data_IF_953888979049
#
_entry.id   IF_953888979049
#
_cell.length_a   1.000
_cell.length_b   1.000
_cell.length_c   1.000
_cell.angle_alpha   90.00
_cell.angle_beta   90.00
_cell.angle_gamma   90.00
#
_symmetry.space_group_name_H-M   'P 1'
#
loop_
_entity.id
_entity.type
_entity.pdbx_description
1 polymer ?
#
# COMPACT_ATOMS: atom_id res chain seq x y z
N UNK A 1 15.66 -11.82 -0.42
CA UNK A 1 16.12 -10.48 -1.17
C UNK A 1 14.97 -10.47 -1.96
N UNK A 2 14.15 -10.87 -2.67
CA UNK A 2 13.06 -10.48 -2.68
C UNK A 2 11.83 -9.99 -2.50
N UNK A 3 11.63 -10.61 -1.21
CA UNK A 3 10.54 -10.82 -0.10
C UNK A 3 10.69 -9.39 0.40
N UNK A 4 12.21 -8.82 0.44
CA UNK A 4 12.58 -8.04 1.70
C UNK A 4 12.30 -6.45 0.95
N UNK A 5 12.45 -6.64 -0.50
CA UNK A 5 12.17 -5.40 -1.48
C UNK A 5 10.54 -5.24 -1.61
N UNK A 6 10.19 -6.49 -1.47
CA UNK A 6 8.44 -6.54 -1.51
C UNK A 6 8.11 -5.83 0.09
N UNK A 7 8.29 -6.38 1.04
CA UNK A 7 8.44 -5.92 2.15
C UNK A 7 8.45 -4.32 2.45
N UNK A 8 9.38 -3.62 1.90
CA UNK A 8 9.91 -2.38 1.78
C UNK A 8 8.72 -1.68 0.89
N UNK A 9 8.59 -2.21 0.01
CA UNK A 9 7.29 -1.37 -0.89
C UNK A 9 5.94 -1.56 -0.19
N UNK A 10 5.85 -2.64 0.91
CA UNK A 10 4.32 -2.10 1.61
C UNK A 10 4.69 -0.89 2.59
N UNK A 11 5.66 -0.99 3.30
CA UNK A 11 6.07 -0.17 4.04
C UNK A 11 6.03 1.79 3.47
N UNK A 12 6.44 1.53 2.50
CA UNK A 12 6.24 3.04 1.85
C UNK A 12 5.60 3.01 1.32
N UNK A 13 4.69 2.29 0.87
CA UNK A 13 3.28 2.48 0.15
C UNK A 13 1.94 2.95 1.30
N UNK A 14 2.48 2.41 2.44
CA UNK A 14 1.63 2.65 4.03
C UNK A 14 2.04 3.75 4.43
N UNK A 15 3.18 4.63 4.31
CA UNK A 15 3.88 5.17 4.89
C UNK A 15 3.20 6.94 4.10
N UNK A 16 3.61 6.06 2.35
CA UNK A 16 3.11 7.43 1.30
C UNK A 16 1.73 7.78 1.83
N UNK A 17 1.00 7.18 2.10
CA UNK A 17 -0.66 7.74 2.71
C UNK A 17 -0.74 9.49 3.09
N UNK A 18 0.58 9.32 4.48
CA UNK A 18 1.08 10.59 4.92
C UNK A 18 0.89 12.00 4.13
N UNK A 19 1.66 11.59 2.96
CA UNK A 19 2.78 12.28 2.01
C UNK A 19 1.28 13.35 1.24
N UNK A 20 0.18 12.88 1.19
CA UNK A 20 -0.94 13.48 0.42
C UNK A 20 -1.51 14.21 0.95
N UNK A 21 -0.80 15.12 2.52
CA UNK A 21 -1.05 16.62 2.60
C UNK A 21 -0.23 17.27 1.79
N UNK A 22 0.49 17.11 0.82
CA UNK A 22 1.69 17.77 0.16
C UNK A 22 1.18 17.50 -0.98
N UNK A 23 1.30 18.55 -2.02
CA UNK A 23 0.67 18.92 -3.10
C UNK A 23 1.78 17.90 -4.56
N UNK A 24 2.66 17.74 -4.05
CA UNK A 24 3.81 16.36 -4.64
C UNK A 24 3.39 15.11 -4.27
N UNK A 25 2.91 14.67 -3.17
CA UNK A 25 2.32 13.63 -2.66
C UNK A 25 1.57 12.48 -3.37
N UNK A 26 0.64 13.13 -3.82
CA UNK A 26 -0.04 12.34 -4.64
C UNK A 26 0.59 11.38 -5.59
N UNK A 27 1.70 12.05 -6.74
CA UNK A 27 2.07 11.58 -7.79
C UNK A 27 3.03 10.34 -6.94
N UNK A 28 3.74 10.76 -5.89
CA UNK A 28 4.21 9.67 -4.87
C UNK A 28 3.35 8.26 -4.83
N UNK A 29 2.29 8.53 -4.07
CA UNK A 29 1.08 7.32 -3.28
C UNK A 29 0.80 6.85 -4.70
N UNK A 30 0.62 7.44 -5.70
CA UNK A 30 -0.01 6.62 -7.23
C UNK A 30 1.16 5.54 -7.77
N UNK A 31 2.23 6.12 -8.03
CA UNK A 31 3.20 5.26 -8.02
C UNK A 31 3.20 4.30 -7.21
N UNK A 32 3.52 4.32 -5.84
CA UNK A 32 3.44 3.05 -5.59
C UNK A 32 2.19 2.18 -4.86
N UNK A 33 0.81 3.00 -5.06
CA UNK A 33 -0.29 2.08 -5.48
C UNK A 33 -0.05 1.08 -6.24
N UNK A 34 0.32 1.65 -7.44
CA UNK A 34 0.18 0.96 -8.45
C UNK A 34 1.25 0.02 -8.66
N UNK A 35 2.65 0.02 -7.52
CA UNK A 35 3.65 -1.13 -7.41
C UNK A 35 3.07 -2.16 -6.47
N UNK A 36 1.93 -1.82 -5.89
CA UNK A 36 1.25 -2.99 -4.94
C UNK A 36 0.36 -3.37 -5.64
N UNK A 37 -0.34 -2.84 -6.58
CA UNK A 37 -1.17 -3.21 -7.69
C UNK A 37 -0.73 -4.48 -8.32
N UNK A 38 0.36 -4.35 -8.85
CA UNK A 38 0.87 -5.43 -10.01
C UNK A 38 1.83 -6.23 -8.91
N UNK A 39 2.18 -5.94 -7.54
CA UNK A 39 2.74 -7.11 -6.64
C UNK A 39 1.55 -8.02 -6.64
N UNK A 40 0.23 -7.61 -6.47
CA UNK A 40 -0.60 -7.84 -5.67
C UNK A 40 -1.43 -9.12 -6.94
N UNK A 41 -1.56 -8.69 -8.25
CA UNK A 41 -1.42 -9.31 -9.32
C UNK A 41 -0.64 -10.67 -9.29
N UNK A 42 0.96 -10.66 -9.12
CA UNK A 42 1.81 -11.54 -9.02
C UNK A 42 1.43 -12.44 -7.80
N UNK A 43 0.66 -12.12 -6.91
CA UNK A 43 0.64 -13.13 -5.91
C UNK A 43 -0.63 -13.09 -5.91
N UNK A 44 -1.78 -13.12 -6.43
CA UNK A 44 -2.77 -13.33 -5.94
C UNK A 44 -3.29 -14.91 -6.04
N UNK A 45 -2.97 -16.12 -5.77
CA UNK A 45 -3.23 -17.24 -4.89
C UNK A 45 -3.10 -17.04 -3.50
N UNK A 46 -2.51 -15.77 -2.86
CA UNK A 46 -2.53 -15.38 -1.48
C UNK A 46 -3.40 -14.72 -0.68
N UNK A 47 -4.09 -15.08 0.05
CA UNK A 47 -5.09 -14.27 1.00
C UNK A 47 -4.97 -12.75 1.32
N UNK A 48 -3.59 -12.83 1.42
CA UNK A 48 -2.49 -12.17 1.83
C UNK A 48 -2.96 -10.48 1.16
N UNK A 49 -2.15 -11.39 -0.71
CA UNK A 49 -2.81 -10.58 -2.04
C UNK A 49 -4.16 -10.03 -2.46
N UNK A 50 -5.79 -10.76 -1.77
CA UNK A 50 -6.09 -9.79 -1.58
C UNK A 50 -6.45 -8.64 -1.19
N UNK A 51 -6.17 -9.02 -0.12
CA UNK A 51 -5.90 -7.68 0.96
C UNK A 51 -5.26 -6.76 0.53
N UNK A 52 -4.08 -6.95 0.16
CA UNK A 52 -3.60 -5.91 -0.52
C UNK A 52 -4.00 -5.21 -1.79
N UNK A 53 -4.94 -5.72 -2.72
CA UNK A 53 -5.38 -5.40 -3.88
C UNK A 53 -6.82 -4.28 -2.75
N UNK A 54 -7.39 -4.83 -2.10
CA UNK A 54 -8.51 -4.22 -1.30
C UNK A 54 -8.22 -2.74 -0.74
N UNK A 55 -6.76 -2.90 -0.26
CA UNK A 55 -6.21 -2.23 0.48
C UNK A 55 -5.87 -0.93 -0.63
N UNK A 56 -5.16 -1.39 -1.75
CA UNK A 56 -5.11 -0.61 -3.17
C UNK A 56 -5.96 0.18 -3.61
N UNK A 57 -7.30 -0.58 -3.29
CA UNK A 57 -8.28 0.41 -4.25
C UNK A 57 -8.81 1.49 -2.58
N UNK A 58 -8.72 1.26 -2.13
CA UNK A 58 -8.84 2.29 -0.49
C UNK A 58 -8.01 3.63 -0.89
N UNK A 59 -6.92 2.76 -1.27
CA UNK A 59 -6.10 3.89 -1.18
C UNK A 59 -6.20 4.56 -2.67
N UNK A 60 -6.67 4.21 -3.58
CA UNK A 60 -6.96 4.87 -4.82
C UNK A 60 -8.22 6.35 -4.40
N UNK A 61 -9.02 5.56 -3.64
CA UNK A 61 -10.14 6.55 -3.26
C UNK A 61 -9.51 7.66 -2.39
N UNK A 62 -8.14 7.08 -1.25
CA UNK A 62 -7.65 8.08 -1.07
C UNK A 62 -7.29 9.65 -1.79
N UNK A 63 -6.55 8.97 -2.61
CA UNK A 63 -5.83 9.70 -3.88
C UNK A 63 -6.91 11.07 -4.25
N UNK A 64 -8.24 10.47 -4.68
CA UNK A 64 -9.49 11.14 -4.64
C UNK A 64 -9.75 12.63 -3.68
N UNK A 65 -9.46 12.32 -2.43
CA UNK A 65 -9.72 12.99 -1.30
C UNK A 65 -10.68 12.19 -0.17
N UNK A 66 -10.89 11.08 -0.46
CA UNK A 66 -11.83 10.36 0.02
C UNK A 66 -11.01 10.05 1.17
N UNK A 67 -10.24 10.62 2.60
CA UNK A 67 -9.29 9.84 3.65
C UNK A 67 -10.47 9.42 4.76
N UNK A 68 -10.78 8.01 4.72
CA UNK A 68 -11.51 7.47 5.86
C UNK A 68 -11.14 6.35 7.06
N UNK A 69 -11.62 5.77 7.74
CA UNK A 69 -10.82 5.10 9.01
C UNK A 69 -10.49 3.87 8.15
N UNK A 70 -10.90 3.35 7.26
CA UNK A 70 -10.29 2.66 5.87
C UNK A 70 -9.28 2.41 6.07
N UNK A 71 -8.87 3.68 5.33
CA UNK A 71 -7.35 4.45 5.06
C UNK A 71 -6.30 3.90 5.83
N UNK A 72 -6.63 4.19 6.99
CA UNK A 72 -5.63 4.16 8.40
C UNK A 72 -5.45 2.57 8.47
N UNK A 73 -6.76 1.76 8.06
CA UNK A 73 -6.75 0.29 8.39
C UNK A 73 -5.78 -0.49 7.60
N UNK A 74 -5.97 0.42 6.32
CA UNK A 74 -5.19 -0.64 5.37
C UNK A 74 -3.74 -0.67 5.40
N UNK A 75 -3.22 1.38 6.18
CA UNK A 75 -2.06 1.52 6.32
C UNK A 75 -1.01 0.79 7.47
N UNK A 76 -2.16 0.41 8.37
CA UNK A 76 -1.69 -0.84 9.78
C UNK A 76 -1.37 -1.95 9.06
N UNK A 77 -2.09 -2.60 8.30
CA UNK A 77 -2.03 -3.42 7.57
C UNK A 77 -0.43 -4.01 6.56
N UNK A 78 -0.57 -3.22 5.59
CA UNK A 78 1.13 -2.79 5.03
C UNK A 78 2.22 -2.51 5.44
N UNK A 79 1.75 -1.87 6.88
CA UNK A 79 3.52 -2.07 8.11
C UNK A 79 3.63 -3.03 8.61
N UNK A 80 2.37 -3.80 9.45
CA UNK A 80 2.31 -5.02 9.85
C UNK A 80 3.00 -6.26 9.10
N UNK A 81 2.52 -5.99 7.85
CA UNK A 81 2.81 -7.11 6.86
C UNK A 81 4.05 -6.88 6.13
N UNK A 82 4.67 -5.86 5.73
CA UNK A 82 6.08 -5.06 5.76
C UNK A 82 7.15 -5.52 6.27
N UNK A 83 6.45 -5.06 8.03
CA UNK A 83 7.77 -5.86 9.06
C UNK A 83 7.86 -6.73 9.28
N UNK A 84 6.37 -8.02 8.97
CA UNK A 84 6.81 -9.73 9.22
C UNK A 84 7.99 -9.73 7.72
N UNK A 85 7.95 -9.28 6.63
CA UNK A 85 8.52 -9.74 5.78
C UNK A 85 10.01 -9.66 5.49
N UNK A 86 10.37 -8.45 7.13
CA UNK A 86 11.46 -8.74 7.84
C UNK A 86 12.44 -9.42 8.03
N UNK A 87 11.76 -10.09 9.16
CA UNK A 87 11.50 -11.73 9.77
C UNK A 87 11.82 -12.95 9.24
#
# INVERSE_FOLDING_TARGET
MIVILLGLLDILAGLSIFTLKFSWGQSLVTFLVIGLVAKSLISIKSFASIIDLIVACIFIAAILGQVNILTYIGVIWLLQKGIISFF
#
